data_IF_206170078191
#
_entry.id   IF_206170078191
#
_cell.length_a   1.000
_cell.length_b   1.000
_cell.length_c   1.000
_cell.angle_alpha   90.00
_cell.angle_beta   90.00
_cell.angle_gamma   90.00
#
_symmetry.space_group_name_H-M   'P 1'
#
loop_
_entity.id
_entity.type
_entity.pdbx_description
1 polymer ?
#
# COMPACT_ATOMS: atom_id res chain seq x y z
N UNK A 1 16.47 -27.56 -29.75
CA UNK A 1 16.06 -28.24 -28.54
C UNK A 1 14.25 -28.04 -28.14
N UNK A 2 13.44 -28.95 -28.76
CA UNK A 2 12.31 -28.74 -28.33
C UNK A 2 11.90 -29.01 -27.35
N UNK A 3 11.41 -27.74 -26.47
CA UNK A 3 10.74 -28.24 -24.83
C UNK A 3 9.29 -29.15 -25.59
N UNK A 4 9.53 -30.08 -25.02
CA UNK A 4 8.40 -31.36 -24.20
C UNK A 4 7.22 -30.63 -23.94
N UNK A 5 5.90 -30.77 -24.77
CA UNK A 5 4.84 -30.12 -24.23
C UNK A 5 4.26 -30.69 -23.60
N UNK A 6 4.68 -32.23 -22.86
CA UNK A 6 4.13 -33.02 -22.22
C UNK A 6 4.11 -32.68 -20.99
N UNK A 7 2.72 -33.02 -20.22
CA UNK A 7 2.64 -33.44 -18.81
C UNK A 7 2.44 -32.00 -17.69
N UNK A 8 1.75 -31.02 -18.18
CA UNK A 8 1.54 -29.65 -17.38
C UNK A 8 0.18 -30.08 -16.81
N UNK A 9 -0.24 -31.59 -15.83
CA UNK A 9 -1.01 -31.66 -15.31
C UNK A 9 -0.86 -31.71 -13.92
N UNK A 10 0.39 -30.99 -13.62
CA UNK A 10 0.77 -30.63 -12.07
C UNK A 10 -0.11 -29.07 -12.09
N UNK A 11 -0.47 -29.40 -10.61
CA UNK A 11 -1.27 -28.12 -10.14
C UNK A 11 -0.25 -26.87 -10.34
N UNK A 12 -0.68 -25.71 -10.83
CA UNK A 12 0.22 -24.73 -11.01
C UNK A 12 0.87 -24.41 -9.09
N UNK A 13 1.77 -23.70 -9.55
CA UNK A 13 2.13 -23.22 -7.94
C UNK A 13 1.75 -22.32 -7.49
N UNK A 14 1.55 -21.97 -5.80
CA UNK A 14 1.73 -20.78 -5.30
C UNK A 14 3.11 -19.88 -5.49
N UNK A 15 1.99 -18.80 -5.66
CA UNK A 15 3.40 -17.55 -5.70
C UNK A 15 3.00 -16.33 -4.47
N UNK A 16 3.80 -16.43 -3.86
CA UNK A 16 4.47 -15.42 -2.91
C UNK A 16 4.86 -14.07 -3.43
N UNK A 17 4.74 -12.84 -3.46
CA UNK A 17 5.79 -11.66 -3.57
C UNK A 17 5.81 -11.24 -2.33
N UNK A 18 6.94 -11.32 -1.87
CA UNK A 18 7.24 -10.11 -0.45
C UNK A 18 8.01 -9.00 -1.42
N UNK A 19 7.28 -7.34 -0.93
CA UNK A 19 7.68 -6.49 -1.28
C UNK A 19 7.89 -5.37 -0.36
N UNK A 20 8.74 -4.98 0.25
CA UNK A 20 9.67 -4.49 0.90
C UNK A 20 9.62 -3.08 1.02
N UNK A 21 9.05 -2.45 1.64
CA UNK A 21 9.12 -0.74 1.60
C UNK A 21 10.49 -0.32 2.36
N UNK A 22 11.16 0.74 1.18
CA UNK A 22 12.38 1.17 1.52
C UNK A 22 13.86 0.08 2.22
N UNK A 23 13.69 -0.86 2.05
CA UNK A 23 14.67 -1.93 2.48
C UNK A 23 16.06 -2.01 1.21
N UNK A 24 16.83 -1.41 1.27
CA UNK A 24 17.98 -1.43 0.74
C UNK A 24 18.88 -2.75 0.44
N UNK A 25 20.01 -2.87 -0.73
CA UNK A 25 20.51 -3.87 -1.60
C UNK A 25 21.20 -4.38 -0.17
N UNK A 26 22.49 -3.14 0.29
CA UNK A 26 23.07 -3.16 1.70
C UNK A 26 22.97 -4.05 2.98
N UNK A 27 21.19 -3.40 3.00
CA UNK A 27 20.68 -3.83 4.31
C UNK A 27 20.41 -5.51 4.62
N UNK A 28 20.78 -6.21 3.23
CA UNK A 28 20.58 -7.76 3.12
C UNK A 28 21.71 -8.77 3.72
N UNK A 29 21.59 -9.43 4.64
CA UNK A 29 23.08 -9.74 4.47
C UNK A 29 23.80 -10.75 3.34
N UNK A 30 22.44 -11.13 2.94
CA UNK A 30 22.84 -12.48 1.64
C UNK A 30 23.34 -11.37 0.55
N UNK A 31 23.84 -9.93 0.56
CA UNK A 31 24.22 -9.54 -0.74
C UNK A 31 25.66 -8.85 -0.53
N UNK A 32 25.79 -8.83 1.19
CA UNK A 32 27.09 -8.41 1.38
C UNK A 32 27.08 -8.27 3.26
N UNK A 33 28.12 -7.56 3.43
CA UNK A 33 28.55 -7.34 5.19
C UNK A 33 27.65 -6.17 5.39
N UNK A 34 26.15 -6.44 5.04
CA UNK A 34 25.29 -5.13 6.05
C UNK A 34 25.31 -5.34 7.32
N UNK A 35 25.16 -4.13 8.02
CA UNK A 35 24.74 -4.07 9.79
C UNK A 35 23.73 -5.14 9.81
N UNK A 36 22.85 -5.45 9.31
CA UNK A 36 21.46 -6.66 9.47
C UNK A 36 21.89 -7.38 9.47
N UNK A 37 21.51 -8.32 9.93
CA UNK A 37 21.20 -9.84 10.16
C UNK A 37 19.89 -10.46 9.62
N UNK A 38 20.31 -10.90 8.46
CA UNK A 38 18.53 -11.37 7.85
C UNK A 38 18.91 -12.59 7.35
N UNK A 39 18.82 -13.66 8.33
CA UNK A 39 19.02 -14.91 8.42
C UNK A 39 17.84 -16.03 7.56
N UNK A 40 16.37 -15.54 7.68
CA UNK A 40 15.80 -16.18 6.78
C UNK A 40 15.69 -15.55 5.65
N UNK A 41 15.72 -14.21 5.10
CA UNK A 41 16.28 -13.60 4.02
C UNK A 41 17.47 -14.17 3.22
N UNK A 42 18.47 -14.90 3.75
CA UNK A 42 19.93 -15.18 3.33
C UNK A 42 19.83 -17.01 3.00
N UNK A 43 18.36 -17.13 3.99
CA UNK A 43 18.23 -19.14 4.17
C UNK A 43 17.47 -19.15 2.40
N UNK A 44 16.38 -17.65 1.79
CA UNK A 44 15.61 -18.42 0.72
C UNK A 44 17.05 -17.87 -0.71
N UNK A 45 18.05 -17.04 -0.13
CA UNK A 45 18.86 -16.87 -0.95
C UNK A 45 19.62 -17.72 -1.36
N UNK A 46 19.94 -18.55 -0.91
CA UNK A 46 20.77 -20.32 -0.53
C UNK A 46 20.04 -21.07 -1.05
N UNK A 47 19.01 -21.07 -0.95
CA UNK A 47 18.03 -22.81 -1.41
C UNK A 47 17.29 -22.06 -2.90
N UNK A 48 17.21 -20.77 -2.97
CA UNK A 48 16.58 -20.35 -4.54
C UNK A 48 17.40 -19.68 -5.41
N UNK A 49 16.63 -18.90 -6.12
CA UNK A 49 18.06 -17.81 -7.19
C UNK A 49 17.95 -16.27 -6.55
N UNK A 50 19.11 -16.24 -6.44
CA UNK A 50 19.34 -14.62 -6.26
C UNK A 50 20.27 -13.55 -7.10
N UNK A 51 19.34 -12.93 -7.86
CA UNK A 51 19.66 -11.31 -8.67
C UNK A 51 20.56 -10.41 -8.11
N UNK A 52 21.81 -10.59 -8.39
CA UNK A 52 22.37 -9.22 -8.13
C UNK A 52 22.61 -7.98 -8.66
N UNK A 53 21.70 -8.26 -9.88
CA UNK A 53 21.33 -6.86 -10.98
C UNK A 53 19.49 -7.11 -11.10
N UNK A 54 18.98 -7.14 -10.10
CA UNK A 54 17.66 -6.75 -9.88
C UNK A 54 17.16 -5.17 -9.45
N UNK A 55 16.59 -4.61 -10.33
CA UNK A 55 16.19 -2.97 -9.63
C UNK A 55 14.54 -2.95 -9.53
N UNK A 56 14.46 -2.56 -8.76
CA UNK A 56 12.88 -1.55 -8.95
C UNK A 56 12.97 -0.35 -10.19
N UNK A 57 11.65 -0.65 -10.38
CA UNK A 57 11.40 0.25 -11.26
C UNK A 57 11.34 1.99 -11.21
N UNK A 58 11.35 2.09 -10.04
CA UNK A 58 11.14 3.20 -9.38
C UNK A 58 12.28 3.22 -7.63
N UNK A 59 12.46 4.34 -7.35
CA UNK A 59 13.04 4.02 -5.76
C UNK A 59 12.12 5.22 -5.08
N UNK A 60 10.92 5.11 -5.85
CA UNK A 60 9.71 5.52 -4.96
C UNK A 60 8.54 4.86 -4.75
N UNK A 61 7.90 4.60 -3.65
CA UNK A 61 6.77 3.83 -3.21
C UNK A 61 5.82 3.44 -4.33
N UNK A 62 5.19 4.29 -5.20
CA UNK A 62 3.78 4.42 -5.99
C UNK A 62 4.33 4.22 -7.15
N UNK A 63 5.32 4.50 -7.87
CA UNK A 63 6.04 4.10 -8.76
C UNK A 63 6.63 2.92 -9.30
N UNK A 64 6.97 2.49 -7.91
CA UNK A 64 7.23 0.96 -7.97
C UNK A 64 6.67 0.08 -8.06
N UNK A 65 5.21 0.31 -6.85
CA UNK A 65 4.09 -0.15 -6.78
C UNK A 65 3.31 -0.84 -8.36
N UNK A 66 3.19 0.37 -9.28
CA UNK A 66 2.64 0.75 -10.62
C UNK A 66 3.39 -0.39 -10.98
N UNK A 67 4.36 -0.30 -11.25
CA UNK A 67 5.66 -0.90 -12.29
C UNK A 67 5.47 -2.40 -11.72
N UNK A 68 5.45 -2.68 -10.77
CA UNK A 68 5.29 -4.27 -10.03
C UNK A 68 3.82 -5.06 -10.83
N UNK A 69 2.83 -4.01 -10.41
CA UNK A 69 1.82 -4.46 -10.87
C UNK A 69 1.06 -4.70 -12.19
N UNK A 70 1.42 -3.32 -13.14
CA UNK A 70 1.15 -3.62 -14.43
C UNK A 70 2.12 -4.12 -15.10
N UNK A 71 3.40 -4.15 -14.83
CA UNK A 71 4.53 -4.27 -16.30
C UNK A 71 5.22 -3.18 -16.48
N UNK A 72 4.45 -1.95 -16.16
CA UNK A 72 5.00 -0.52 -17.32
C UNK A 72 5.93 0.07 -16.50
N UNK A 73 6.91 0.77 -17.21
CA UNK A 73 7.45 1.75 -16.29
C UNK A 73 6.68 2.88 -15.94
N UNK A 74 6.96 3.27 -14.66
CA UNK A 74 6.21 4.72 -14.17
C UNK A 74 6.38 5.96 -15.34
N UNK A 75 7.47 6.00 -15.61
CA UNK A 75 7.32 7.37 -16.33
C UNK A 75 7.28 7.14 -17.92
N UNK A 76 6.23 6.48 -18.26
CA UNK A 76 5.36 6.12 -19.02
C UNK A 76 4.24 6.71 -18.78
N UNK A 77 3.71 6.75 -17.82
CA UNK A 77 2.67 7.51 -17.38
C UNK A 77 2.88 9.17 -16.43
N UNK A 78 2.17 10.15 -17.42
CA UNK A 78 2.00 11.79 -17.55
C UNK A 78 1.49 11.39 -15.91
N UNK A 79 1.58 12.20 -14.69
CA UNK A 79 1.50 12.49 -13.03
C UNK A 79 1.03 11.53 -12.63
N UNK A 80 1.98 10.31 -12.67
CA UNK A 80 1.90 9.58 -11.49
C UNK A 80 2.13 9.57 -10.32
N UNK A 81 1.91 10.63 -9.89
CA UNK A 81 2.04 11.12 -7.87
C UNK A 81 0.50 10.63 -7.67
N UNK A 82 0.57 10.12 -6.35
CA UNK A 82 0.19 9.82 -5.28
C UNK A 82 0.20 11.19 -4.11
N UNK A 83 -0.84 11.61 -4.16
CA UNK A 83 -1.18 12.51 -2.92
C UNK A 83 -1.74 12.15 -1.89
N UNK A 84 -2.23 12.39 -0.48
CA UNK A 84 -2.66 11.76 0.31
C UNK A 84 -4.04 12.09 0.06
N UNK A 85 -4.89 10.97 -0.43
CA UNK A 85 -6.18 10.77 -0.61
C UNK A 85 -6.66 10.76 -1.77
N UNK A 86 -5.16 10.20 -2.37
CA UNK A 86 -5.43 10.39 -4.08
C UNK A 86 -5.86 9.21 -4.83
N UNK A 87 -6.91 9.50 -5.92
CA UNK A 87 -7.77 8.42 -6.81
C UNK A 87 -6.73 7.48 -7.18
N UNK A 88 -7.17 6.25 -7.23
CA UNK A 88 -6.36 5.25 -8.23
C UNK A 88 -5.94 5.53 -9.31
N UNK A 89 -4.59 5.01 -9.11
CA UNK A 89 -4.05 5.68 -10.55
C UNK A 89 -3.78 4.42 -11.59
N UNK A 90 -4.29 3.26 -11.36
CA UNK A 90 -3.99 2.44 -12.35
C UNK A 90 -5.55 2.21 -12.95
N UNK A 91 -5.70 2.37 -13.86
CA UNK A 91 -6.90 1.87 -14.96
C UNK A 91 -7.04 0.21 -14.56
N UNK A 92 -8.42 0.87 -13.65
CA UNK A 92 -8.98 -0.53 -13.88
C UNK A 92 -9.45 -1.71 -14.99
N UNK A 93 -9.11 -1.31 -16.18
CA UNK A 93 -8.93 -1.41 -16.91
C UNK A 93 -7.50 -2.07 -17.75
N UNK A 94 -6.56 -2.04 -17.10
CA UNK A 94 -5.47 -2.29 -17.82
C UNK A 94 -4.98 -3.49 -16.99
N UNK A 95 -4.24 -4.76 -18.02
CA UNK A 95 -3.63 -5.60 -17.55
C UNK A 95 -2.67 -6.13 -16.61
N UNK A 96 -2.77 -6.28 -15.23
CA UNK A 96 -2.32 -6.71 -14.35
C UNK A 96 -1.91 -7.89 -13.75
N UNK A 97 -0.71 -7.80 -12.98
CA UNK A 97 -0.37 -9.25 -12.47
C UNK A 97 -1.49 -9.88 -11.59
N UNK A 98 -2.58 -9.65 -11.06
CA UNK A 98 -3.51 -10.18 -10.15
C UNK A 98 -4.58 -10.71 -11.02
N UNK A 99 -4.72 -9.92 -12.28
CA UNK A 99 -5.67 -10.16 -13.43
C UNK A 99 -5.28 -11.65 -14.14
N UNK A 100 -4.03 -10.99 -14.83
CA UNK A 100 -3.20 -11.98 -15.76
C UNK A 100 -3.07 -13.45 -14.66
N UNK A 101 -3.16 -13.62 -13.90
CA UNK A 101 -2.89 -14.66 -12.89
C UNK A 101 -4.09 -15.70 -12.39
N UNK A 102 -5.62 -14.74 -12.55
CA UNK A 102 -7.08 -14.98 -12.39
C UNK A 102 -6.74 -15.86 -13.79
N UNK A 103 -6.80 -15.21 -14.82
CA UNK A 103 -7.08 -15.67 -16.26
C UNK A 103 -6.23 -17.44 -16.07
N UNK A 104 -5.13 -18.05 -15.32
CA UNK A 104 -4.79 -19.21 -14.98
C UNK A 104 -5.34 -19.61 -13.82
N UNK A 105 -6.49 -19.46 -13.28
CA UNK A 105 -7.44 -20.12 -12.54
C UNK A 105 -6.82 -19.49 -10.74
N UNK A 106 -5.86 -19.16 -10.68
CA UNK A 106 -5.34 -18.44 -9.48
C UNK A 106 -6.70 -17.55 -8.53
N UNK A 107 -6.41 -17.88 -7.56
CA UNK A 107 -6.93 -16.89 -6.28
C UNK A 107 -5.74 -15.45 -5.94
N UNK A 108 -5.97 -14.89 -6.08
CA UNK A 108 -5.01 -13.53 -5.41
C UNK A 108 -5.64 -12.67 -4.56
N UNK A 109 -4.50 -12.50 -3.78
CA UNK A 109 -4.47 -11.51 -2.40
C UNK A 109 -3.47 -10.74 -2.29
N UNK A 110 -3.78 -9.51 -1.86
CA UNK A 110 -2.87 -8.27 -1.57
C UNK A 110 -3.33 -7.99 0.53
N UNK A 111 -1.85 -7.71 0.92
CA UNK A 111 -1.61 -7.84 2.33
C UNK A 111 -1.19 -6.55 2.70
N UNK A 112 -1.34 -5.24 3.24
CA UNK A 112 -0.13 -4.03 3.31
C UNK A 112 -0.47 -2.86 2.79
N UNK A 113 0.67 -2.26 2.77
CA UNK A 113 0.71 -0.64 2.40
C UNK A 113 0.44 -0.91 0.56
N UNK A 114 -0.66 -0.23 0.15
CA UNK A 114 -1.32 0.08 -0.75
C UNK A 114 -0.63 1.13 -1.68
N UNK A 115 -1.04 2.26 -1.30
CA UNK A 115 0.19 3.65 -1.79
C UNK A 115 -0.33 3.74 -3.09
N UNK A 116 -1.07 3.44 -3.88
CA UNK A 116 -2.09 3.29 -5.70
C UNK A 116 -2.70 4.16 -5.30
N UNK A 117 -3.19 4.91 -4.70
CA UNK A 117 -4.90 5.43 -4.26
C UNK A 117 -6.27 5.10 -4.50
N UNK A 118 -6.77 5.29 -4.26
CA UNK A 118 -8.33 4.57 -3.99
C UNK A 118 -9.63 5.39 -4.37
N UNK A 119 -10.78 4.81 -5.01
CA UNK A 119 -11.83 5.72 -5.45
C UNK A 119 -11.66 6.90 -6.69
N UNK A 120 -12.27 6.98 -7.51
CA UNK A 120 -12.52 8.08 -8.83
C UNK A 120 -11.98 9.47 -8.64
N UNK A 121 -11.21 9.72 -9.24
CA UNK A 121 -10.24 11.35 -9.09
C UNK A 121 -9.66 11.46 -10.32
N UNK A 122 -8.79 12.57 -10.17
CA UNK A 122 -7.65 13.21 -11.29
C UNK A 122 -6.72 12.83 -10.67
N UNK A 123 -6.82 11.90 -9.62
CA UNK A 123 -5.08 12.08 -8.91
C UNK A 123 -4.65 13.18 -8.45
N UNK A 124 -5.25 14.06 -8.32
CA UNK A 124 -4.96 15.50 -7.46
C UNK A 124 -5.60 15.34 -5.91
N UNK A 125 -4.09 16.01 -5.40
CA UNK A 125 -4.58 15.93 -3.82
C UNK A 125 -6.25 16.54 -3.54
N UNK A 126 -6.31 15.13 -2.57
CA UNK A 126 -8.41 15.08 -2.11
C UNK A 126 -9.20 15.25 -2.82
N UNK A 127 -8.91 15.04 -4.01
CA UNK A 127 -9.96 14.76 -5.17
C UNK A 127 -11.01 13.27 -5.45
N UNK A 128 -10.06 12.53 -4.87
CA UNK A 128 -10.58 11.22 -4.43
C UNK A 128 -11.74 11.62 -3.43
N UNK A 129 -12.71 12.31 -3.01
CA UNK A 129 -13.04 12.41 -1.58
C UNK A 129 -14.04 10.62 -1.21
N UNK A 130 -13.17 10.05 -1.07
CA UNK A 130 -13.02 8.96 -0.36
C UNK A 130 -14.03 8.75 0.93
N UNK A 131 -15.55 8.30 0.66
CA UNK A 131 -16.17 8.18 2.21
C UNK A 131 -15.61 6.49 2.89
N UNK A 132 -14.55 7.22 3.60
CA UNK A 132 -14.37 6.00 4.58
C UNK A 132 -15.58 4.77 5.21
N UNK A 133 -16.70 5.45 5.44
CA UNK A 133 -17.76 5.21 6.11
C UNK A 133 -18.78 4.24 5.32
N UNK A 134 -18.25 4.27 4.02
CA UNK A 134 -19.23 3.31 2.80
C UNK A 134 -17.79 2.07 2.14
N UNK A 135 -18.35 1.13 1.32
CA UNK A 135 -17.44 0.59 0.33
C UNK A 135 -16.56 1.79 -0.38
N UNK A 136 -15.55 1.46 -0.23
CA UNK A 136 -14.29 2.21 -1.10
C UNK A 136 -14.20 1.63 -2.46
N UNK A 137 -14.66 2.43 -3.61
CA UNK A 137 -14.85 1.71 -5.29
C UNK A 137 -14.32 3.34 -5.95
N UNK A 138 -13.53 2.63 -6.62
CA UNK A 138 -12.17 1.13 -7.13
C UNK A 138 -11.52 1.19 -6.28
N UNK A 139 -10.86 0.50 -6.24
CA UNK A 139 -9.53 -0.32 -5.09
C UNK A 139 -8.91 -1.44 -5.41
N UNK A 140 -8.02 -2.04 -4.91
CA UNK A 140 -7.16 -3.07 -5.28
C UNK A 140 -8.57 -4.43 -5.63
N UNK A 141 -9.25 -4.50 -5.43
CA UNK A 141 -10.25 -5.33 -6.05
C UNK A 141 -10.92 -5.29 -7.17
N UNK A 142 -10.72 -3.86 -7.99
CA UNK A 142 -10.85 -3.69 -9.32
C UNK A 142 -9.38 -3.98 -10.13
N UNK A 143 -8.51 -3.77 -9.25
CA UNK A 143 -7.32 -3.92 -10.14
C UNK A 143 -6.79 -5.53 -10.28
N UNK A 144 -7.86 -6.03 -9.64
CA UNK A 144 -7.67 -7.41 -10.24
C UNK A 144 -7.78 -8.57 -8.83
N UNK A 145 -7.65 -8.18 -7.49
CA UNK A 145 -7.40 -9.17 -6.78
C UNK A 145 -8.47 -9.50 -6.09
N UNK A 146 -8.73 -10.73 -5.78
CA UNK A 146 -9.92 -11.40 -5.34
C UNK A 146 -10.42 -10.79 -3.88
N UNK A 147 -9.25 -10.80 -2.67
CA UNK A 147 -8.54 -10.38 -2.02
C UNK A 147 -8.26 -9.36 -1.58
N UNK A 148 -8.22 -8.21 -0.50
CA UNK A 148 -7.65 -7.28 0.18
C UNK A 148 -7.39 -7.20 1.09
N UNK A 149 -6.48 -7.24 1.93
CA UNK A 149 -6.60 -6.21 3.78
C UNK A 149 -5.25 -5.21 3.70
N UNK A 150 -5.59 -3.82 3.14
CA UNK A 150 -4.66 -3.25 3.08
C UNK A 150 -4.71 -1.62 3.92
N UNK A 151 -3.61 -1.12 3.84
CA UNK A 151 -3.56 0.37 4.48
C UNK A 151 -3.51 1.13 3.20
N UNK A 152 -4.68 2.39 2.97
CA UNK A 152 -4.63 3.06 1.93
C UNK A 152 -3.25 3.96 1.26
N UNK A 153 -2.25 3.91 2.23
CA UNK A 153 -1.08 4.57 2.15
C UNK A 153 0.06 4.32 2.78
N UNK A 154 1.00 4.99 3.45
CA UNK A 154 1.54 4.72 4.45
C UNK A 154 1.43 5.19 5.87
N UNK A 155 2.29 4.28 6.97
CA UNK A 155 1.51 4.58 8.29
C UNK A 155 1.47 5.91 8.86
N UNK A 156 2.50 6.79 8.42
CA UNK A 156 2.10 8.62 8.49
C UNK A 156 1.58 9.00 7.88
N UNK A 157 0.45 8.52 7.22
CA UNK A 157 -0.17 9.29 6.52
C UNK A 157 -1.98 8.76 6.77
N UNK A 158 -2.86 9.85 6.94
CA UNK A 158 -4.55 9.70 7.27
C UNK A 158 -4.80 8.61 5.87
N UNK A 159 -5.88 8.49 6.19
CA UNK A 159 -6.39 7.30 7.35
C UNK A 159 -5.52 6.52 7.31
N UNK A 160 -4.87 6.14 8.86
CA UNK A 160 -4.46 5.03 8.91
C UNK A 160 -4.91 3.65 9.59
N UNK A 161 -5.97 3.72 8.62
CA UNK A 161 -6.74 2.69 9.12
C UNK A 161 -6.79 1.08 8.42
N UNK A 162 -7.21 0.28 9.05
CA UNK A 162 -7.34 -1.04 7.81
C UNK A 162 -8.76 -1.14 7.27
N UNK A 163 -8.37 -1.54 5.65
CA UNK A 163 -9.27 -1.21 4.74
C UNK A 163 -9.08 -3.17 3.93
N UNK A 164 -10.60 -3.86 4.33
CA UNK A 164 -10.55 -5.41 3.91
C UNK A 164 -11.37 -5.27 3.17
N UNK A 165 -11.37 -5.55 1.64
CA UNK A 165 -12.23 -5.62 0.42
C UNK A 165 -13.10 -4.12 0.28
N UNK A 166 -12.37 -3.16 0.45
CA UNK A 166 -13.36 -1.70 0.35
C UNK A 166 -13.80 -1.22 1.32
N UNK A 167 -13.43 -1.79 2.43
CA UNK A 167 -14.50 -1.53 3.80
C UNK A 167 -13.34 -1.41 4.65
N UNK A 168 -13.76 -0.19 5.60
CA UNK A 168 -12.66 0.18 7.03
C UNK A 168 -13.10 -1.19 7.92
N UNK A 169 -11.96 -1.59 8.27
CA UNK A 169 -12.26 -2.48 9.44
C UNK A 169 -12.93 -2.09 11.09
N UNK A 170 -13.81 -3.00 11.60
CA UNK A 170 -14.61 -2.34 12.95
C UNK A 170 -14.82 -0.99 13.28
N UNK A 171 -15.39 -0.25 11.59
CA UNK A 171 -16.00 1.04 11.54
C UNK A 171 -17.28 1.22 12.47
N UNK A 172 -17.41 1.70 13.29
CA UNK A 172 -18.65 2.17 14.27
C UNK A 172 -19.17 2.88 13.48
N UNK A 173 -20.86 2.36 13.15
CA UNK A 173 -21.17 3.51 12.89
C UNK A 173 -22.27 4.49 13.23
N UNK A 174 -22.00 4.53 14.67
CA UNK A 174 -22.18 5.56 15.56
C UNK A 174 -21.24 6.74 15.63
N UNK A 175 -20.12 6.20 15.35
CA UNK A 175 -18.74 7.18 15.15
C UNK A 175 -18.18 7.16 14.20
N UNK A 176 -18.81 7.94 13.19
CA UNK A 176 -18.30 7.80 11.75
C UNK A 176 -16.52 8.52 11.93
N UNK A 177 -15.86 8.06 10.53
CA UNK A 177 -14.40 8.11 10.75
C UNK A 177 -14.92 9.66 9.73
N UNK A 178 -13.95 10.93 10.07
CA UNK A 178 -14.06 11.89 9.30
C UNK A 178 -12.34 12.51 9.50
N UNK A 179 -12.22 12.20 7.74
CA UNK A 179 -10.44 12.69 7.57
C UNK A 179 -10.27 14.13 6.94
N UNK A 180 -9.40 14.64 7.72
CA UNK A 180 -9.13 15.85 6.79
C UNK A 180 -7.45 16.23 6.14
N UNK A 181 -7.79 16.03 5.32
CA UNK A 181 -6.80 16.09 4.12
C UNK A 181 -5.35 17.21 4.03
N UNK A 182 -6.26 18.68 4.75
CA UNK A 182 -6.31 19.94 4.22
C UNK A 182 -5.53 20.64 5.29
N UNK A 183 -5.55 20.08 6.85
CA UNK A 183 -4.89 20.97 7.53
C UNK A 183 -6.04 22.21 8.40
N UNK A 184 -7.15 22.56 7.47
CA UNK A 184 -8.07 23.68 7.45
C UNK A 184 -8.60 23.56 8.93
N UNK A 185 -8.27 24.38 9.53
CA UNK A 185 -9.13 24.21 11.38
C UNK A 185 -7.74 23.74 12.34
N UNK A 186 -6.50 23.57 12.32
CA UNK A 186 -5.50 22.99 13.12
C UNK A 186 -5.02 24.15 13.81
N UNK A 187 -4.73 23.49 15.10
CA UNK A 187 -4.65 24.60 16.39
C UNK A 187 -3.11 24.99 16.63
N UNK A 188 -2.35 25.45 16.30
CA UNK A 188 -1.55 26.71 16.16
C UNK A 188 0.23 25.61 16.76
N UNK A 189 -0.21 25.24 17.59
CA UNK A 189 0.82 24.81 18.40
C UNK A 189 1.10 23.16 18.19
N UNK A 190 0.42 22.21 17.66
CA UNK A 190 0.61 21.09 17.95
C UNK A 190 0.38 20.46 16.28
N UNK A 191 -0.48 21.30 15.59
CA UNK A 191 -1.08 20.56 14.26
C UNK A 191 -2.22 19.87 14.43
N UNK A 192 -2.48 20.02 15.17
CA UNK A 192 -3.87 19.46 16.00
C UNK A 192 -5.09 19.79 15.84
N UNK A 193 -6.47 18.97 15.10
CA UNK A 193 -7.89 19.65 14.61
C UNK A 193 -8.47 20.05 15.91
N UNK A 194 -9.07 21.68 16.05
CA UNK A 194 -9.98 21.68 17.11
C UNK A 194 -11.12 20.82 17.46
N UNK A 195 -11.29 20.39 18.13
CA UNK A 195 -12.77 19.52 18.48
C UNK A 195 -12.41 17.54 18.36
N UNK A 196 -11.26 17.39 18.49
CA UNK A 196 -11.46 16.19 18.72
C UNK A 196 -12.00 15.76 19.59
N UNK A 197 -12.62 14.52 19.20
CA UNK A 197 -13.56 13.51 20.53
C UNK A 197 -12.60 12.72 20.99
N UNK A 198 -11.21 12.18 20.95
CA UNK A 198 -10.58 11.53 20.88
C UNK A 198 -9.22 11.79 20.54
N UNK A 199 -8.21 13.07 21.44
CA UNK A 199 -7.65 13.17 21.26
C UNK A 199 -6.30 12.62 21.58
N UNK A 200 -6.48 11.60 22.35
CA UNK A 200 -5.64 10.60 22.93
C UNK A 200 -5.34 9.65 21.65
N UNK A 201 -6.28 9.58 21.07
CA UNK A 201 -6.47 8.41 19.93
C UNK A 201 -5.95 9.09 18.46
N UNK A 202 -5.28 10.47 18.36
CA UNK A 202 -4.91 11.25 17.37
C UNK A 202 -3.26 10.60 18.06
N UNK A 203 -2.80 10.00 16.63
CA UNK A 203 -1.14 9.52 16.78
C UNK A 203 -0.42 10.65 16.05
N UNK A 204 -1.21 11.42 14.81
CA UNK A 204 -0.37 12.34 13.89
C UNK A 204 -0.50 13.31 14.45
N UNK A 205 1.17 13.81 15.07
CA UNK A 205 1.88 14.97 15.00
C UNK A 205 2.25 15.55 13.42
N UNK A 206 1.76 16.54 13.26
CA UNK A 206 2.36 17.25 12.27
C UNK A 206 3.86 16.93 12.04
N UNK A 207 4.19 16.43 11.07
CA UNK A 207 5.78 16.11 10.44
C UNK A 207 5.98 16.54 8.84
N UNK A 208 6.33 17.54 8.51
CA UNK A 208 7.44 18.10 7.34
C UNK A 208 6.41 17.00 5.99
N UNK A 209 5.04 17.41 6.00
CA UNK A 209 4.22 17.04 4.38
C UNK A 209 3.85 15.73 4.71
N UNK A 210 3.44 14.94 5.84
CA UNK A 210 2.41 14.34 5.98
C UNK A 210 1.45 15.10 6.85
N UNK A 211 0.27 14.83 5.80
CA UNK A 211 -0.97 15.19 5.83
C UNK A 211 -2.23 14.82 6.73
N UNK A 212 -2.84 15.58 7.45
CA UNK A 212 -4.26 15.21 7.96
C UNK A 212 -4.52 14.96 8.90
N UNK A 213 -5.68 14.41 9.58
CA UNK A 213 -6.23 13.75 10.69
C UNK A 213 -7.19 12.77 10.49
N UNK A 214 -7.15 12.13 11.59
CA UNK A 214 -8.78 11.08 11.99
C UNK A 214 -9.39 12.08 13.18
N UNK A 215 -10.81 13.11 12.74
CA UNK A 215 -11.34 13.56 13.74
C UNK A 215 -12.38 12.49 14.92
N UNK A 216 -12.55 11.00 13.69
CA UNK A 216 -13.65 10.40 14.45
C UNK A 216 -13.09 9.19 14.21
N UNK A 217 -13.55 8.18 14.28
CA UNK A 217 -13.48 6.77 14.22
C UNK A 217 -12.50 5.70 14.82
N UNK A 218 -11.98 4.51 14.15
CA UNK A 218 -12.00 3.52 14.69
C UNK A 218 -10.06 4.00 14.97
N UNK A 219 -9.61 3.32 15.92
CA UNK A 219 -8.31 3.53 16.30
C UNK A 219 -7.09 3.62 15.13
N UNK A 220 -6.70 4.25 14.81
CA UNK A 220 -5.52 4.37 13.87
C UNK A 220 -4.82 3.09 13.90
N UNK A 221 -4.08 2.42 12.89
CA UNK A 221 -3.43 1.16 13.02
C UNK A 221 -2.14 1.75 13.81
N UNK A 222 -1.58 3.05 13.80
CA UNK A 222 -0.16 3.41 14.55
C UNK A 222 -0.33 3.22 15.62
N UNK A 223 -1.60 3.06 16.40
CA UNK A 223 -2.20 2.56 17.64
C UNK A 223 -1.42 1.57 18.37
N UNK A 224 -1.38 0.70 17.13
CA UNK A 224 -1.67 -0.66 17.65
C UNK A 224 -0.24 -1.70 16.73
N UNK A 225 0.68 -0.47 16.24
CA UNK A 225 1.88 -1.47 15.53
C UNK A 225 2.81 -0.82 16.47
N UNK A 226 3.93 -1.19 16.07
CA UNK A 226 5.39 -0.94 17.23
C UNK A 226 5.41 0.55 16.94
N UNK A 227 6.22 1.38 17.66
CA UNK A 227 6.47 2.96 17.06
C UNK A 227 7.56 2.46 15.90
N UNK A 228 7.24 3.41 14.48
CA UNK A 228 8.29 3.12 13.78
C UNK A 228 9.71 3.61 14.37
N UNK A 229 11.13 2.80 13.43
CA UNK A 229 12.40 2.72 13.74
C UNK A 229 12.82 4.14 13.50
N UNK A 230 12.09 5.16 13.40
CA UNK A 230 11.88 6.20 12.77
C UNK A 230 11.87 7.60 13.97
N UNK A 231 11.47 7.19 14.85
CA UNK A 231 11.00 7.94 16.28
C UNK A 231 12.28 7.81 17.15
#
# INVERSE_FOLDING_TARGET
>A
IGCNTDDYTANPPNIIIIYTDDLGYGDVSAYGKGTLNTPNIDKLANEGIRFNNGYATSATCTPSRYGLLTGNYPWRKEGLKISTGGSLVIDTTEMTIPKLLKIKGYHTGIIGKWHLGLGLGDGSEGTGMIDYNSNIYPGPNQVGFDFSHIMADTQDRVPTVYIENGNVLNLDPNDPIEVNFFHQGLNDDYGLPTGLKNPELTTMKWHHGHNGSIINGVPSCLLYTSPSPRD
#
